data_IF_581540991781
#
_entry.id   IF_581540991781
#
_cell.length_a   1.000
_cell.length_b   1.000
_cell.length_c   1.000
_cell.angle_alpha   90.00
_cell.angle_beta   90.00
_cell.angle_gamma   90.00
#
_symmetry.space_group_name_H-M   'P 1'
#
loop_
_entity.id
_entity.type
_entity.pdbx_description
1 polymer ?
#
# COMPACT_ATOMS: atom_id res chain seq x y z
N UNK A 1 -28.60 -9.23 2.00
CA UNK A 1 -28.17 -7.78 2.80
C UNK A 1 -27.95 -6.56 1.45
N UNK A 2 -27.70 -5.62 2.04
CA UNK A 2 -27.69 -4.26 1.72
C UNK A 2 -26.58 -3.25 2.31
N UNK A 3 -26.46 -2.43 1.56
CA UNK A 3 -25.06 -1.23 2.20
C UNK A 3 -25.86 -0.77 3.34
N UNK A 4 -25.31 -0.46 4.54
CA UNK A 4 -25.16 0.11 5.52
C UNK A 4 -24.69 1.48 6.06
N UNK A 5 -24.80 2.44 6.21
CA UNK A 5 -24.00 3.38 6.63
C UNK A 5 -22.85 3.06 7.86
N UNK A 6 -21.55 3.51 7.61
CA UNK A 6 -21.02 3.76 8.70
C UNK A 6 -21.54 4.16 10.10
N UNK A 7 -20.95 4.06 11.16
CA UNK A 7 -21.53 4.53 12.69
C UNK A 7 -20.98 5.89 12.49
N UNK A 8 -21.76 6.97 13.15
CA UNK A 8 -21.39 8.24 13.59
C UNK A 8 -21.65 9.13 12.17
N UNK A 9 -21.74 10.31 12.79
CA UNK A 9 -21.92 11.69 11.43
C UNK A 9 -20.48 11.98 10.79
N UNK A 10 -19.51 11.01 10.51
CA UNK A 10 -18.25 11.76 9.66
C UNK A 10 -19.00 11.05 8.83
N UNK A 11 -17.96 12.02 7.52
CA UNK A 11 -18.04 12.19 5.88
C UNK A 11 -16.57 12.07 5.87
N UNK A 12 -16.66 11.21 5.06
CA UNK A 12 -15.01 11.08 4.41
C UNK A 12 -15.21 11.29 2.88
N UNK A 13 -13.98 12.15 2.12
CA UNK A 13 -13.82 12.50 1.18
C UNK A 13 -12.80 10.87 0.22
N UNK A 14 -12.48 10.55 0.89
CA UNK A 14 -11.64 9.36 0.52
C UNK A 14 -11.89 7.29 1.58
N UNK A 15 -11.73 6.62 1.31
CA UNK A 15 -11.73 5.23 1.83
C UNK A 15 -11.28 4.70 1.39
N UNK A 16 -10.31 3.34 2.16
CA UNK A 16 -9.34 1.91 1.65
C UNK A 16 -10.16 0.82 2.31
N UNK A 17 -10.38 -0.08 1.90
CA UNK A 17 -10.76 -1.30 2.91
C UNK A 17 -9.78 -2.43 2.92
N UNK A 18 -8.93 -2.47 3.82
CA UNK A 18 -8.28 -3.91 3.35
C UNK A 18 -8.73 -5.02 3.86
N UNK A 19 -7.62 -6.17 4.20
CA UNK A 19 -8.10 -7.52 4.56
C UNK A 19 -9.57 -7.51 6.03
N UNK A 20 -9.57 -6.92 6.95
CA UNK A 20 -10.29 -6.95 8.16
C UNK A 20 -10.05 -5.28 8.92
N UNK A 21 -10.07 -4.40 8.19
CA UNK A 21 -9.89 -3.56 8.72
C UNK A 21 -10.32 -2.02 7.45
N UNK A 22 -10.78 -0.95 7.97
CA UNK A 22 -11.56 0.23 6.85
C UNK A 22 -10.72 1.69 7.79
N UNK A 23 -10.46 1.99 6.24
CA UNK A 23 -9.73 3.41 6.57
C UNK A 23 -10.16 4.62 5.88
N UNK A 24 -10.25 5.94 6.68
CA UNK A 24 -11.15 6.78 5.79
C UNK A 24 -10.37 8.57 6.34
N UNK A 25 -10.60 9.23 4.86
CA UNK A 25 -10.22 10.52 5.40
C UNK A 25 -11.22 11.21 5.39
N UNK A 26 -11.44 12.54 6.67
CA UNK A 26 -12.17 13.62 6.54
C UNK A 26 -12.15 14.33 5.37
N UNK A 27 -13.26 15.42 4.92
CA UNK A 27 -13.25 16.17 4.35
C UNK A 27 -11.27 17.31 4.90
N UNK A 28 -11.66 17.49 6.07
CA UNK A 28 -9.98 18.33 6.19
C UNK A 28 -8.61 17.17 6.48
N UNK A 29 -8.70 16.10 5.96
CA UNK A 29 -7.42 15.38 5.40
C UNK A 29 -7.08 14.85 7.03
N UNK A 30 -7.79 14.45 8.16
CA UNK A 30 -8.03 13.59 9.02
C UNK A 30 -8.09 12.09 8.75
N UNK A 31 -7.56 11.27 9.03
CA UNK A 31 -7.60 9.64 8.70
C UNK A 31 -8.40 9.37 10.38
N UNK A 32 -9.55 8.34 10.02
CA UNK A 32 -9.96 7.23 10.82
C UNK A 32 -10.18 5.95 10.44
N UNK A 33 -9.88 5.00 11.07
CA UNK A 33 -9.76 3.59 10.91
C UNK A 33 -10.65 3.06 11.82
N UNK A 34 -11.03 1.93 11.23
CA UNK A 34 -12.14 1.01 12.16
C UNK A 34 -11.86 -0.85 12.16
N UNK A 35 -12.38 -1.15 12.22
CA UNK A 35 -12.06 -3.18 12.75
C UNK A 35 -11.11 -3.84 13.36
N UNK A 36 -10.66 -4.56 12.56
CA UNK A 36 -9.46 -5.48 13.26
C UNK A 36 -8.52 -4.42 13.81
N UNK A 37 -7.96 -4.26 15.22
CA UNK A 37 -6.50 -3.28 15.37
C UNK A 37 -5.54 -4.42 15.79
N UNK A 38 -5.55 -6.14 15.33
CA UNK A 38 -3.98 -6.37 15.25
C UNK A 38 -3.08 -5.71 15.21
N UNK A 39 -1.51 -6.03 15.54
CA UNK A 39 -0.58 -5.42 14.84
C UNK A 39 -0.38 -4.19 15.21
N UNK A 40 -1.67 -3.35 15.14
CA UNK A 40 -2.15 -1.80 15.31
C UNK A 40 -2.13 -1.43 13.61
N UNK A 41 -2.59 -2.06 13.25
CA UNK A 41 -3.00 -1.96 12.31
C UNK A 41 -4.06 -0.43 11.45
N UNK A 42 -4.67 0.01 12.96
CA UNK A 42 -5.53 0.98 12.95
C UNK A 42 -5.28 2.31 13.19
N UNK A 43 -3.62 2.41 14.12
CA UNK A 43 -3.04 3.04 14.06
C UNK A 43 -3.43 4.47 15.21
N UNK A 44 -4.31 3.21 15.78
CA UNK A 44 -4.75 4.06 17.16
C UNK A 44 -3.85 4.45 18.51
N UNK A 45 -2.81 3.50 18.41
CA UNK A 45 -2.16 3.57 19.32
C UNK A 45 -2.39 2.74 20.24
N UNK A 46 -3.23 1.38 19.73
CA UNK A 46 -3.61 0.27 20.66
C UNK A 46 -3.73 -0.90 19.49
N UNK A 47 -3.72 -2.22 19.87
CA UNK A 47 -4.32 -3.55 19.13
C UNK A 47 -5.61 -3.83 19.06
N UNK A 48 -6.50 -3.20 20.13
CA UNK A 48 -8.14 -3.07 20.12
C UNK A 48 -8.96 -3.42 18.94
N UNK A 49 -9.83 -3.79 19.19
CA UNK A 49 -10.75 -4.18 17.75
C UNK A 49 -12.02 -2.67 17.85
N UNK A 50 -11.70 -1.60 16.82
CA UNK A 50 -12.75 -0.66 16.87
C UNK A 50 -14.05 -1.11 16.17
N UNK A 51 -15.38 -1.16 16.25
CA UNK A 51 -16.26 -0.69 15.99
C UNK A 51 -16.87 0.04 15.31
N UNK A 52 -16.57 0.96 15.68
CA UNK A 52 -16.72 2.75 14.89
C UNK A 52 -15.32 3.39 14.52
N UNK A 53 -15.12 4.54 13.85
CA UNK A 53 -14.26 5.04 13.30
C UNK A 53 -13.50 5.49 14.66
N UNK A 54 -12.30 5.43 14.82
CA UNK A 54 -11.78 5.83 15.47
C UNK A 54 -10.55 6.67 14.95
N UNK A 55 -10.43 7.86 15.54
CA UNK A 55 -9.10 8.75 15.21
C UNK A 55 -7.57 7.99 14.93
N UNK A 56 -6.72 8.25 14.03
CA UNK A 56 -5.94 7.84 13.94
C UNK A 56 -4.51 8.89 14.71
N UNK A 57 -3.77 8.22 15.40
CA UNK A 57 -3.09 8.56 16.51
C UNK A 57 -2.34 9.81 15.68
N UNK A 58 -1.91 11.01 16.14
CA UNK A 58 -0.18 12.18 16.35
C UNK A 58 -0.72 13.11 15.31
N UNK A 59 -2.33 13.30 14.81
CA UNK A 59 -2.76 14.25 14.87
C UNK A 59 -2.27 14.78 12.86
N UNK A 60 -1.95 13.72 12.34
CA UNK A 60 -1.13 14.03 11.14
C UNK A 60 -2.88 14.48 10.28
N UNK A 61 -2.10 15.12 9.12
CA UNK A 61 -3.07 15.19 7.92
C UNK A 61 -2.95 14.22 6.69
N UNK A 62 -3.55 13.83 5.77
CA UNK A 62 -3.43 12.87 5.07
C UNK A 62 -4.04 13.40 3.49
N UNK A 63 -3.58 13.19 2.49
CA UNK A 63 -4.57 13.48 1.48
C UNK A 63 -4.27 12.22 0.51
N UNK A 64 -3.31 11.02 1.14
CA UNK A 64 -4.01 9.21 0.29
C UNK A 64 -4.24 8.67 1.64
N UNK A 65 -4.55 7.68 1.55
CA UNK A 65 -4.79 6.68 2.40
C UNK A 65 -4.80 5.02 1.78
N UNK A 66 -4.03 4.07 1.89
CA UNK A 66 -4.67 2.85 1.59
C UNK A 66 -4.27 2.08 3.01
N UNK A 67 -5.43 0.80 3.06
CA UNK A 67 -5.08 -0.28 3.69
C UNK A 67 -5.25 -1.78 3.21
N UNK A 68 -3.77 -1.47 3.23
CA UNK A 68 -3.25 -3.61 3.06
C UNK A 68 -3.85 -4.40 3.68
N UNK A 69 -3.55 -5.82 4.28
CA UNK A 69 -3.99 -7.06 4.73
C UNK A 69 -3.43 -6.95 6.14
N UNK A 70 -2.72 -6.46 6.63
CA UNK A 70 -2.40 -5.89 8.34
C UNK A 70 -2.05 -4.77 8.70
N UNK A 71 -1.76 -3.70 7.44
CA UNK A 71 -0.87 -2.42 7.80
C UNK A 71 -1.72 -1.50 6.57
N UNK A 72 -1.71 -0.35 7.02
CA UNK A 72 -1.84 0.76 6.51
C UNK A 72 -0.91 1.81 6.15
N UNK A 73 -1.34 2.73 4.82
CA UNK A 73 -0.20 3.85 4.60
C UNK A 73 -1.16 4.64 4.26
N UNK A 74 -0.46 6.51 4.72
CA UNK A 74 -1.00 7.35 4.24
C UNK A 74 -0.08 8.12 3.33
N UNK A 75 -0.28 9.08 2.97
CA UNK A 75 0.49 10.59 2.41
C UNK A 75 0.29 11.62 2.76
N UNK A 76 1.31 12.42 3.20
CA UNK A 76 0.82 14.08 3.60
C UNK A 76 0.57 14.70 3.10
N UNK A 77 0.60 16.15 2.41
CA UNK A 77 0.39 16.96 1.72
C UNK A 77 1.57 17.23 0.87
N UNK A 78 2.68 17.37 1.86
CA UNK A 78 4.65 16.92 0.84
C UNK A 78 4.51 15.95 0.30
N UNK A 79 3.88 14.78 0.40
CA UNK A 79 4.13 13.91 -0.30
C UNK A 79 4.86 12.84 0.60
N UNK A 80 4.76 13.17 2.07
CA UNK A 80 5.76 12.35 2.90
C UNK A 80 4.78 10.87 2.96
N UNK A 81 5.44 9.71 3.10
CA UNK A 81 4.85 8.53 3.42
C UNK A 81 4.77 8.61 4.88
N UNK A 82 3.67 7.59 5.09
CA UNK A 82 3.41 7.48 6.78
C UNK A 82 2.91 5.45 6.87
N UNK A 83 3.32 4.68 7.39
CA UNK A 83 2.72 3.35 7.39
C UNK A 83 3.07 3.05 8.93
N UNK A 84 1.75 2.08 8.93
CA UNK A 84 1.75 1.48 10.52
C UNK A 84 0.91 0.39 10.47
N UNK A 85 0.54 -0.52 11.98
CA UNK A 85 0.93 -1.98 11.37
C UNK A 85 1.45 -3.20 11.51
N UNK A 86 1.60 -3.84 10.92
CA UNK A 86 2.44 -5.56 11.04
C UNK A 86 3.77 -5.05 9.50
N UNK A 87 4.75 -4.64 10.89
CA UNK A 87 5.94 -4.35 9.97
C UNK A 87 6.78 -5.66 9.71
N UNK A 88 6.08 -7.11 9.65
CA UNK A 88 6.82 -8.28 8.70
C UNK A 88 7.26 -8.22 7.42
N UNK A 89 8.48 -8.59 7.03
CA UNK A 89 8.86 -8.64 5.73
C UNK A 89 9.39 -7.38 5.43
N UNK A 90 9.45 -6.31 6.68
CA UNK A 90 9.51 -4.83 5.91
C UNK A 90 8.94 -3.65 5.38
N UNK A 91 7.37 -4.53 4.86
CA UNK A 91 6.05 -3.91 4.42
C UNK A 91 5.81 -2.04 4.92
N UNK A 92 6.52 -1.88 6.20
CA UNK A 92 6.73 -0.22 6.48
C UNK A 92 7.45 0.34 5.76
N UNK A 93 8.33 -0.09 5.44
CA UNK A 93 9.37 0.42 4.77
C UNK A 93 10.13 1.56 5.61
N UNK A 94 10.21 1.39 7.24
CA UNK A 94 11.00 1.86 8.36
C UNK A 94 12.51 1.67 8.52
N UNK A 95 12.74 0.59 7.72
CA UNK A 95 13.86 -0.01 7.77
C UNK A 95 13.77 -1.50 8.82
N UNK A 96 13.38 -1.86 9.28
CA UNK A 96 13.28 -3.14 10.15
C UNK A 96 12.07 -3.64 10.27
N UNK A 97 11.36 -5.02 11.08
CA UNK A 97 10.16 -5.57 11.02
C UNK A 97 9.45 -5.56 11.87
N UNK A 98 9.58 -4.39 12.30
CA UNK A 98 8.66 -4.17 14.03
C UNK A 98 7.40 -3.49 13.85
N UNK A 99 6.57 -3.75 14.70
CA UNK A 99 5.06 -3.50 14.28
C UNK A 99 5.44 -2.07 14.94
N UNK A 100 4.52 -0.83 14.02
CA UNK A 100 4.10 0.13 14.20
C UNK A 100 2.43 0.61 15.13
N UNK A 101 2.74 0.88 16.60
CA UNK A 101 0.38 0.89 16.55
C UNK A 101 0.54 2.46 16.03
N UNK A 102 1.49 3.52 15.25
CA UNK A 102 1.36 4.90 15.04
C UNK A 102 1.97 4.99 13.67
N UNK A 103 1.16 6.05 13.29
CA UNK A 103 2.21 6.58 11.83
C UNK A 103 3.36 6.43 12.09
N UNK A 104 4.37 5.71 11.32
CA UNK A 104 5.60 5.96 11.15
C UNK A 104 6.30 6.25 9.94
N UNK A 105 7.42 7.20 9.70
CA UNK A 105 8.04 7.77 8.25
C UNK A 105 8.39 6.58 8.06
N UNK A 106 8.30 6.33 6.80
CA UNK A 106 9.00 5.57 5.45
C UNK A 106 10.18 6.09 5.45
N UNK A 107 11.22 5.47 5.28
CA UNK A 107 12.63 5.74 5.50
C UNK A 107 13.29 5.98 3.97
N UNK A 108 14.43 6.60 4.20
CA UNK A 108 14.98 7.08 2.80
C UNK A 108 14.38 8.43 2.19
N UNK A 109 13.31 9.05 2.76
CA UNK A 109 13.13 10.64 2.49
C UNK A 109 12.38 10.73 0.88
N UNK A 110 12.11 10.15 0.34
CA UNK A 110 11.49 9.76 -0.39
C UNK A 110 10.28 10.64 -0.65
N UNK A 111 9.76 11.15 -1.61
CA UNK A 111 8.58 11.84 -1.47
C UNK A 111 7.50 11.05 -2.69
N UNK A 112 6.06 10.74 -3.02
CA UNK A 112 5.57 10.18 -3.38
C UNK A 112 4.19 11.13 -3.82
N UNK A 113 3.47 10.84 -4.99
CA UNK A 113 2.33 11.64 -5.56
C UNK A 113 1.14 10.05 -5.36
N UNK A 114 1.05 8.89 -4.84
CA UNK A 114 0.61 7.80 -4.88
C UNK A 114 0.77 6.77 -4.33
N UNK A 115 0.17 5.97 -3.13
CA UNK A 115 0.38 4.68 -2.07
C UNK A 115 -0.64 3.74 -2.96
N UNK A 116 -0.14 2.92 -2.48
CA UNK A 116 -0.48 1.35 -2.84
C UNK A 116 0.09 0.40 -1.70
N UNK A 117 -1.18 -0.22 -0.31
CA UNK A 117 -0.35 -1.20 0.23
C UNK A 117 -1.50 -2.44 -0.27
N UNK A 118 -0.54 -3.67 -0.63
CA UNK A 118 -0.78 -5.01 -1.07
C UNK A 118 -1.28 -6.03 0.50
N UNK A 119 -0.96 -7.45 0.36
CA UNK A 119 -0.88 -8.09 0.93
C UNK A 119 -0.04 -7.66 2.29
N UNK A 120 1.35 -8.19 1.63
CA UNK A 120 2.72 -8.01 2.80
C UNK A 120 3.91 -7.21 1.88
N UNK A 121 3.34 -6.29 0.76
CA UNK A 121 4.38 -5.72 0.11
C UNK A 121 3.61 -3.99 0.27
N UNK A 122 4.14 -3.02 0.01
CA UNK A 122 3.68 -1.39 -0.01
C UNK A 122 4.39 -0.81 -1.65
N UNK A 123 3.78 -0.39 -2.54
CA UNK A 123 4.32 0.57 -3.30
C UNK A 123 3.89 1.91 -3.43
N UNK A 124 5.16 2.83 -3.82
CA UNK A 124 4.72 4.61 -3.63
C UNK A 124 5.46 4.68 -5.36
N UNK A 125 4.39 5.61 -6.16
CA UNK A 125 5.22 6.44 -6.94
C UNK A 125 5.52 7.82 -6.75
N UNK A 126 6.10 8.39 -7.21
CA UNK A 126 7.28 9.47 -7.23
C UNK A 126 5.88 10.50 -8.37
N UNK A 127 6.01 11.63 -8.70
CA UNK A 127 5.72 12.79 -9.29
C UNK A 127 5.97 13.05 -10.58
N UNK A 128 7.60 12.23 -10.50
CA UNK A 128 8.06 11.66 -11.77
C UNK A 128 7.16 10.25 -13.03
N UNK A 129 6.70 9.72 -11.62
CA UNK A 129 6.03 8.36 -12.27
C UNK A 129 7.26 7.51 -11.93
N UNK A 130 8.23 7.54 -11.18
CA UNK A 130 8.71 6.20 -10.45
C UNK A 130 8.49 5.42 -10.07
N UNK A 131 8.48 4.65 -10.21
CA UNK A 131 7.62 3.15 -9.21
C UNK A 131 8.87 2.78 -8.11
N UNK A 132 8.74 3.07 -6.94
CA UNK A 132 9.30 1.98 -5.41
C UNK A 132 8.64 0.99 -5.18
N UNK A 133 8.77 -0.07 -4.10
CA UNK A 133 8.04 -0.97 -3.80
C UNK A 133 8.76 -1.68 -2.64
N UNK A 134 8.29 -1.96 -1.47
CA UNK A 134 8.92 -2.58 -0.45
C UNK A 134 8.28 -3.95 0.48
N UNK A 135 8.83 -4.24 1.22
CA UNK A 135 8.02 -5.55 1.74
C UNK A 135 8.44 -7.00 1.45
N UNK A 136 7.82 -8.07 1.33
CA UNK A 136 7.29 -9.02 1.08
C UNK A 136 8.33 -9.30 -0.63
N UNK A 137 9.47 -10.12 -0.93
CA UNK A 137 9.87 -9.80 -2.06
C UNK A 137 9.52 -11.22 -2.85
N UNK A 138 9.06 -12.21 -2.17
CA UNK A 138 9.12 -13.88 -2.34
C UNK A 138 8.72 -14.63 -3.99
N UNK A 139 7.85 -13.61 -4.30
CA UNK A 139 7.08 -13.78 -5.85
C UNK A 139 8.01 -13.20 -6.73
N UNK A 140 8.63 -12.06 -6.60
CA UNK A 140 9.31 -10.75 -7.23
C UNK A 140 7.80 -9.60 -6.99
N UNK A 141 7.48 -9.55 -6.40
CA UNK A 141 5.95 -8.21 -6.49
C UNK A 141 6.86 -7.27 -6.48
N UNK A 142 7.89 -7.09 -5.36
CA UNK A 142 8.65 -5.54 -5.53
C UNK A 142 9.19 -5.32 -6.96
N UNK A 143 9.31 -5.95 -7.94
CA UNK A 143 9.63 -5.81 -9.68
C UNK A 143 11.41 -5.35 -9.58
N UNK A 144 12.12 -5.35 -8.59
CA UNK A 144 13.05 -5.10 -8.68
C UNK A 144 14.29 -5.86 -9.14
N UNK A 145 14.56 -7.16 -9.52
CA UNK A 145 15.15 -7.96 -10.10
C UNK A 145 15.53 -9.19 -9.09
N UNK A 146 14.95 -9.13 -7.74
CA UNK A 146 15.32 -10.18 -7.02
C UNK A 146 13.85 -10.61 -6.08
N UNK A 147 14.43 -12.00 -5.19
CA UNK A 147 13.32 -12.23 -3.98
C UNK A 147 13.23 -11.87 -3.46
N UNK A 148 14.35 -10.75 -2.96
CA UNK A 148 14.75 -10.77 -1.23
C UNK A 148 13.34 -9.60 -0.54
N UNK A 149 13.38 -9.58 0.55
CA UNK A 149 12.72 -8.70 1.21
C UNK A 149 13.30 -7.66 1.24
N UNK A 150 12.60 -6.30 1.25
CA UNK A 150 12.91 -5.22 0.97
C UNK A 150 12.55 -4.21 2.55
N UNK A 151 13.31 -3.87 3.30
CA UNK A 151 12.80 -3.22 4.30
C UNK A 151 12.41 -1.37 4.06
N UNK A 152 13.23 -0.94 2.98
CA UNK A 152 13.18 0.15 2.60
C UNK A 152 12.40 0.56 1.33
N UNK A 153 11.86 1.68 0.57
CA UNK A 153 11.65 1.70 -0.63
C UNK A 153 12.71 1.53 -1.86
N UNK A 154 12.78 0.62 -2.30
CA UNK A 154 13.92 0.09 -3.67
C UNK A 154 13.40 0.35 -4.88
N UNK A 155 13.97 0.91 -6.16
CA UNK A 155 13.24 1.05 -6.84
C UNK A 155 13.02 0.08 -7.63
N UNK A 156 11.82 -0.03 -8.53
CA UNK A 156 11.30 -0.82 -9.74
C UNK A 156 12.12 -1.00 -10.66
N UNK A 157 12.70 -2.11 -11.11
CA UNK A 157 13.51 -2.10 -12.25
C UNK A 157 12.89 -1.81 -13.50
N UNK A 158 13.97 -1.50 -14.74
CA UNK A 158 13.41 -1.46 -15.95
C UNK A 158 13.11 0.24 -16.49
N UNK A 159 13.36 0.86 -15.66
CA UNK A 159 12.99 2.58 -15.66
C UNK A 159 11.92 2.94 -16.31
N UNK A 160 10.83 2.19 -16.17
CA UNK A 160 9.26 2.89 -16.43
C UNK A 160 8.61 3.82 -15.72
N UNK A 161 8.34 4.40 -16.16
CA UNK A 161 7.15 5.37 -15.72
C UNK A 161 6.19 5.02 -16.12
N UNK A 162 4.86 5.34 -14.41
CA UNK A 162 3.42 4.75 -14.36
C UNK A 162 2.63 5.90 -13.76
N UNK A 163 1.52 6.04 -14.36
CA UNK A 163 0.74 6.86 -13.81
C UNK A 163 -0.37 6.46 -12.81
N UNK A 164 -0.47 5.23 -12.66
CA UNK A 164 -1.14 4.51 -11.53
C UNK A 164 -0.17 3.37 -11.00
N UNK A 165 -0.10 2.93 -9.86
CA UNK A 165 -0.01 1.82 -9.47
C UNK A 165 -0.77 0.89 -8.66
N UNK A 166 -0.68 -0.35 -8.49
CA UNK A 166 -1.47 -0.88 -7.94
C UNK A 166 -1.14 -2.19 -6.83
N UNK A 167 -1.09 -2.53 -5.74
CA UNK A 167 -0.66 -3.57 -5.46
C UNK A 167 -1.96 -4.86 -4.35
N UNK A 168 -1.52 -5.74 -5.70
CA UNK A 168 -2.49 -6.90 -4.96
C UNK A 168 -1.64 -7.79 -3.77
N UNK A 169 -2.67 -8.85 -3.83
CA UNK A 169 -1.96 -10.05 -2.26
C UNK A 169 -0.23 -9.98 -2.99
N UNK A 170 0.11 -10.48 -4.07
CA UNK A 170 1.01 -11.76 -4.18
C UNK A 170 1.77 -10.74 -5.40
N UNK A 171 1.00 -9.79 -5.84
CA UNK A 171 1.36 -9.19 -7.27
C UNK A 171 1.43 -7.98 -7.21
N UNK A 172 2.22 -7.23 -8.49
CA UNK A 172 1.62 -5.46 -8.26
C UNK A 172 1.68 -5.28 -9.94
N UNK A 173 0.68 -4.39 -10.61
CA UNK A 173 0.23 -3.87 -11.38
C UNK A 173 0.83 -2.34 -11.63
N UNK A 174 1.19 -2.09 -13.21
CA UNK A 174 1.32 -0.45 -13.36
C UNK A 174 0.54 -0.35 -14.62
N UNK A 175 0.37 1.10 -14.68
CA UNK A 175 0.01 1.46 -15.80
C UNK A 175 0.49 2.93 -16.26
N UNK A 176 1.38 2.32 -17.54
CA UNK A 176 1.98 3.27 -17.92
C UNK A 176 1.11 4.97 -18.98
N UNK A 177 1.49 5.79 -18.40
CA UNK A 177 0.47 7.31 -19.01
C UNK A 177 0.50 7.01 -20.77
N UNK A 178 0.78 6.03 -21.20
CA UNK A 178 0.58 5.43 -23.16
C UNK A 178 -0.76 4.52 -22.56
N UNK A 179 -1.04 3.98 -21.23
CA UNK A 179 -2.10 2.98 -21.45
C UNK A 179 -2.09 2.02 -21.24
N UNK A 180 -0.61 1.23 -21.64
CA UNK A 180 0.55 0.22 -21.37
C UNK A 180 0.31 -0.18 -20.14
N UNK A 181 -0.05 -1.46 -19.77
CA UNK A 181 -0.37 -2.34 -18.62
C UNK A 181 0.54 -3.25 -18.33
N UNK A 182 1.40 -3.06 -17.38
CA UNK A 182 2.65 -4.01 -16.81
C UNK A 182 2.10 -4.71 -15.32
N UNK A 183 2.51 -5.73 -15.53
CA UNK A 183 2.18 -6.62 -13.64
C UNK A 183 3.53 -7.62 -13.71
N UNK A 184 3.75 -7.53 -12.34
CA UNK A 184 4.87 -8.94 -11.49
C UNK A 184 4.51 -9.12 -10.35
N UNK A 185 5.48 -10.27 -10.42
CA UNK A 185 5.38 -10.59 -9.09
C UNK A 185 4.43 -12.43 -9.35
N UNK A 186 3.64 -12.82 -7.95
CA UNK A 186 3.34 -14.19 -8.65
C UNK A 186 1.90 -14.23 -10.00
N UNK A 187 2.45 -15.36 -10.66
CA UNK A 187 1.64 -15.58 -11.93
C UNK A 187 1.15 -16.54 -11.63
N UNK A 188 0.93 -17.46 -10.97
CA UNK A 188 0.38 -19.12 -10.50
C UNK A 188 -1.04 -18.87 -11.00
N UNK A 189 -1.45 -18.29 -10.93
CA UNK A 189 -3.03 -18.03 -11.26
C UNK A 189 -3.24 -17.69 -13.10
N UNK A 190 -2.42 -16.74 -13.70
CA UNK A 190 -2.38 -15.76 -14.83
C UNK A 190 -3.20 -14.39 -14.37
N UNK A 191 -3.08 -13.79 -12.90
CA UNK A 191 -3.09 -12.51 -12.56
C UNK A 191 -2.23 -11.60 -12.97
N UNK A 192 -1.32 -11.94 -13.89
CA UNK A 192 0.09 -11.19 -14.62
C UNK A 192 -0.62 -10.84 -16.31
N UNK A 193 -1.54 -11.01 -16.36
CA UNK A 193 -2.01 -11.58 -18.15
C UNK A 193 -1.03 -11.41 -19.16
N UNK A 194 -0.04 -11.95 -19.04
CA UNK A 194 1.23 -12.13 -19.72
C UNK A 194 1.19 -13.37 -20.59
N UNK A 195 0.54 -14.21 -20.28
CA UNK A 195 -0.19 -15.56 -21.39
C UNK A 195 0.34 -16.87 -20.97
N UNK A 196 0.87 -16.87 -19.35
CA UNK A 196 1.32 -17.63 -18.65
C UNK A 196 1.00 -17.70 -17.60
N UNK A 197 2.03 -18.41 -16.22
CA UNK A 197 1.74 -18.85 -15.07
C UNK A 197 3.13 -18.95 -14.33
N UNK A 198 3.90 -18.11 -14.71
CA UNK A 198 5.24 -17.96 -14.17
C UNK A 198 5.41 -16.57 -13.51
N UNK A 199 5.75 -16.73 -12.18
CA UNK A 199 6.16 -15.61 -11.87
C UNK A 199 7.21 -14.38 -12.66
N UNK A 200 7.32 -13.29 -12.00
CA UNK A 200 8.06 -12.43 -12.93
C UNK A 200 8.86 -10.90 -11.90
N UNK A 201 9.98 -11.08 -12.12
CA UNK A 201 10.77 -10.58 -10.77
C UNK A 201 10.79 -8.71 -11.41
N UNK A 202 10.38 -8.72 -12.56
CA UNK A 202 10.31 -7.03 -13.21
C UNK A 202 8.84 -6.88 -14.01
N UNK A 203 8.76 -5.30 -14.27
CA UNK A 203 7.46 -5.21 -14.83
C UNK A 203 7.64 -6.18 -16.06
N UNK A 204 6.35 -6.76 -16.39
CA UNK A 204 5.99 -7.28 -17.65
C UNK A 204 4.92 -7.03 -18.35
N UNK A 205 4.71 -6.74 -19.97
CA UNK A 205 3.77 -6.14 -20.33
C UNK A 205 2.37 -7.54 -20.30
N UNK A 206 1.48 -7.03 -20.15
CA UNK A 206 0.02 -7.56 -19.64
C UNK A 206 0.06 -7.96 -21.68
N UNK A 207 -0.39 -8.70 -22.07
CA UNK A 207 -0.67 -9.24 -23.08
C UNK A 207 -1.51 -8.56 -24.09
N UNK A 208 -1.75 -8.52 -25.02
CA UNK A 208 -2.86 -8.26 -25.77
C UNK A 208 -3.25 -9.61 -26.28
N UNK A 209 -5.00 -9.12 -26.24
CA UNK A 209 -5.90 -10.14 -26.42
C UNK A 209 -6.19 -10.75 -28.14
#
# INVERSE_FOLDING_TARGET
LVPTPVAGDLTFTAISAGADHTCGLSPAGAAYCWGHGGHGRLGTGDTAYHLVPEPVAGGFTFTDITAGADHTCGLTPAGEAYCWGRGQNGKLGSGDTDNRLVPTPVAGGLTFASISAGRAHSCGLTSSGAAYCWGNGEYGQLGNGDTDDQLVPTPVAGGLTFASISAGLDHTCGLAASGAAYCWGNGEYGQLGNGDTENRLVPTPVAAP
#
